data_IF_442747628401
#
_entry.id   IF_442747628401
#
_cell.length_a   1.000
_cell.length_b   1.000
_cell.length_c   1.000
_cell.angle_alpha   90.00
_cell.angle_beta   90.00
_cell.angle_gamma   90.00
#
_symmetry.space_group_name_H-M   'P 1'
#
loop_
_entity.id
_entity.type
_entity.pdbx_description
1 polymer ?
#
# COMPACT_ATOMS: atom_id res chain seq x y z
N UNK A 1 13.15 0.56 -15.22
CA UNK A 1 11.55 0.64 -16.04
C UNK A 1 11.35 1.94 -15.88
N UNK A 2 11.08 2.70 -16.62
CA UNK A 2 10.05 3.77 -16.18
C UNK A 2 8.65 3.84 -16.21
N UNK A 3 8.40 4.21 -14.64
CA UNK A 3 7.27 3.38 -13.98
C UNK A 3 5.89 4.13 -14.98
N UNK A 4 6.04 5.16 -15.71
CA UNK A 4 5.39 5.68 -16.79
C UNK A 4 4.36 4.97 -18.20
N UNK A 5 5.02 4.09 -18.17
CA UNK A 5 5.03 2.76 -19.12
C UNK A 5 5.29 1.48 -18.58
N UNK A 6 4.96 1.18 -17.35
CA UNK A 6 5.20 0.17 -16.04
C UNK A 6 3.53 -0.23 -16.38
N UNK A 7 3.24 -1.56 -16.88
CA UNK A 7 2.43 -2.02 -17.19
C UNK A 7 2.58 -3.51 -16.95
N UNK A 8 2.27 -3.96 -15.08
CA UNK A 8 2.26 -5.20 -15.48
C UNK A 8 0.99 -5.92 -15.63
N UNK A 9 0.97 -7.28 -16.02
CA UNK A 9 -0.25 -7.98 -15.81
C UNK A 9 -0.96 -8.52 -14.49
N UNK A 10 0.07 -8.02 -13.23
CA UNK A 10 -0.05 -8.31 -12.21
C UNK A 10 -0.28 -7.26 -11.13
N UNK A 11 -1.32 -6.97 -9.89
CA UNK A 11 -1.34 -6.46 -8.91
C UNK A 11 -0.24 -7.09 -8.01
N UNK A 12 0.12 -5.70 -6.74
CA UNK A 12 1.24 -5.95 -5.98
C UNK A 12 0.71 -5.90 -4.82
N UNK A 13 1.31 -6.05 -3.55
CA UNK A 13 1.48 -6.07 -2.15
C UNK A 13 1.46 -5.08 -1.89
N UNK A 14 2.73 -4.90 -1.69
CA UNK A 14 3.40 -3.95 -1.62
C UNK A 14 4.10 -2.78 -2.64
N UNK A 15 3.99 -1.68 -2.78
CA UNK A 15 5.01 -0.42 -3.73
C UNK A 15 5.85 0.28 -2.78
N UNK A 16 7.22 0.40 -2.92
CA UNK A 16 8.71 0.82 -2.44
C UNK A 16 9.23 1.81 -3.54
N UNK A 17 9.34 3.40 -3.26
CA UNK A 17 9.73 3.85 -4.38
C UNK A 17 10.63 5.44 -3.69
N UNK A 18 11.74 5.48 -4.53
CA UNK A 18 12.32 7.06 -4.37
C UNK A 18 11.80 7.84 -5.64
N UNK A 19 11.33 8.11 -6.12
CA UNK A 19 11.01 8.60 -7.28
C UNK A 19 11.73 10.10 -7.63
N UNK A 20 12.03 10.23 -8.79
CA UNK A 20 12.98 11.94 -9.28
C UNK A 20 12.31 13.00 -8.55
N UNK A 21 12.80 13.78 -8.05
CA UNK A 21 11.91 15.15 -7.24
C UNK A 21 11.23 16.35 -8.08
N UNK A 22 10.52 16.58 -8.18
CA UNK A 22 10.47 18.06 -8.70
C UNK A 22 10.36 18.03 -9.77
N UNK A 23 10.04 16.77 -10.87
CA UNK A 23 9.22 16.98 -12.26
C UNK A 23 8.22 16.66 -12.69
N UNK A 24 7.83 17.90 -14.30
CA UNK A 24 6.94 17.54 -14.40
C UNK A 24 6.35 16.20 -15.29
N UNK A 25 5.49 15.15 -15.19
CA UNK A 25 5.04 14.11 -15.77
C UNK A 25 3.43 14.68 -16.07
N UNK A 26 2.97 13.86 -17.15
CA UNK A 26 1.77 14.22 -18.13
C UNK A 26 1.28 12.82 -17.96
N UNK A 27 0.13 12.72 -17.54
CA UNK A 27 -1.17 11.99 -17.84
C UNK A 27 -2.02 12.75 -18.56
N UNK A 28 -2.88 11.65 -19.57
CA UNK A 28 -3.53 12.26 -20.15
C UNK A 28 -3.23 13.88 -20.39
N UNK A 29 -4.86 15.04 -20.42
CA UNK A 29 -4.20 16.09 -20.35
C UNK A 29 -3.87 17.19 -19.54
N UNK A 30 -2.84 16.07 -18.35
CA UNK A 30 -3.31 16.98 -17.11
C UNK A 30 -1.82 16.71 -16.79
N UNK A 31 -0.91 17.90 -15.97
CA UNK A 31 0.36 17.51 -15.82
C UNK A 31 0.49 17.85 -14.48
N UNK A 32 1.26 16.34 -13.58
CA UNK A 32 1.72 16.38 -12.36
C UNK A 32 3.19 16.38 -12.00
N UNK A 33 3.34 16.33 -10.84
CA UNK A 33 4.78 16.48 -9.97
C UNK A 33 4.85 14.99 -10.46
N UNK A 34 6.36 14.72 -9.91
CA UNK A 34 6.70 13.26 -10.50
C UNK A 34 6.55 12.27 -9.62
N UNK A 35 6.38 12.84 -7.73
CA UNK A 35 6.35 12.34 -6.81
C UNK A 35 4.70 12.13 -6.66
N UNK A 36 3.82 13.11 -7.16
CA UNK A 36 2.44 12.85 -7.14
C UNK A 36 2.06 11.54 -8.39
N UNK A 37 2.38 11.87 -9.33
CA UNK A 37 2.20 10.50 -10.74
C UNK A 37 2.13 9.62 -10.12
N UNK A 38 3.55 8.90 -9.41
CA UNK A 38 4.24 8.28 -9.34
C UNK A 38 3.10 7.53 -8.12
N UNK A 39 2.56 8.19 -7.12
CA UNK A 39 1.57 7.75 -6.24
C UNK A 39 -0.10 7.33 -6.94
N UNK A 40 -0.63 8.18 -7.96
CA UNK A 40 -1.51 7.93 -8.52
C UNK A 40 -1.22 6.48 -9.23
N UNK A 41 0.19 6.09 -9.75
CA UNK A 41 0.67 5.03 -10.50
C UNK A 41 0.16 3.62 -9.54
N UNK A 42 0.89 3.96 -8.05
CA UNK A 42 1.19 2.95 -7.56
C UNK A 42 -0.43 2.57 -6.68
N UNK A 43 -1.47 3.87 -6.92
CA UNK A 43 -2.82 2.85 -6.79
C UNK A 43 -3.42 2.37 -7.45
N UNK A 44 -3.21 2.47 -9.05
CA UNK A 44 -3.12 1.40 -9.82
C UNK A 44 -2.80 -0.41 -9.61
N UNK A 45 -1.44 -0.08 -9.51
CA UNK A 45 -0.22 -1.24 -9.06
C UNK A 45 -0.88 -1.93 -7.41
N UNK A 46 -1.58 -1.48 -6.74
CA UNK A 46 -1.33 -2.31 -5.19
C UNK A 46 -2.83 -2.81 -5.62
N UNK A 47 -2.79 -4.09 -4.70
CA UNK A 47 -3.99 -5.14 -4.41
C UNK A 47 -4.67 -3.69 -3.35
N UNK A 48 -6.01 -4.18 -3.21
CA UNK A 48 -6.99 -3.70 -2.50
C UNK A 48 -5.86 -3.73 -0.82
N UNK A 49 -6.08 -2.87 -0.11
CA UNK A 49 -5.39 -3.30 1.43
C UNK A 49 -4.06 -2.78 0.85
N UNK A 50 -3.15 -2.79 0.00
CA UNK A 50 -2.20 -2.85 -0.33
C UNK A 50 -1.24 -1.68 0.20
N UNK A 51 -0.21 -2.03 0.81
CA UNK A 51 0.81 -0.69 1.09
C UNK A 51 2.03 0.04 0.30
N UNK A 52 1.53 1.34 0.32
CA UNK A 52 2.83 1.90 -0.30
C UNK A 52 3.57 2.57 0.52
N UNK A 53 5.40 2.31 0.34
CA UNK A 53 6.19 3.59 1.14
C UNK A 53 7.04 4.48 -0.17
N UNK A 54 6.71 6.00 0.31
CA UNK A 54 7.44 6.46 -0.96
C UNK A 54 8.53 7.25 -0.03
N UNK A 55 10.19 7.63 -0.64
CA UNK A 55 10.32 8.56 0.05
C UNK A 55 10.57 9.88 -0.82
N UNK A 56 10.10 10.98 -0.51
CA UNK A 56 9.98 12.27 -1.22
C UNK A 56 10.24 13.66 0.04
N UNK A 57 10.33 15.01 -0.91
CA UNK A 57 10.64 15.74 -0.69
C UNK A 57 10.41 16.33 0.97
N UNK A 58 10.61 17.07 1.93
CA UNK A 58 9.45 17.83 2.78
C UNK A 58 8.15 18.58 2.46
N UNK A 59 8.51 19.25 1.38
CA UNK A 59 7.26 19.74 0.90
C UNK A 59 6.30 19.33 0.07
N UNK A 60 6.21 17.83 0.05
CA UNK A 60 5.32 16.73 -0.78
C UNK A 60 3.57 16.97 0.34
N UNK A 61 3.30 17.44 -0.57
CA UNK A 61 2.08 17.51 0.77
C UNK A 61 1.73 18.09 1.92
N UNK A 62 2.54 19.57 2.02
CA UNK A 62 2.55 20.37 3.06
C UNK A 62 1.93 21.44 2.91
N UNK A 63 1.30 22.31 3.50
CA UNK A 63 -0.11 22.81 3.15
C UNK A 63 0.26 24.21 1.96
N UNK A 64 1.61 24.77 2.46
CA UNK A 64 1.97 25.60 1.68
C UNK A 64 2.79 25.57 0.38
N UNK A 65 2.04 24.23 0.24
CA UNK A 65 2.92 23.98 -1.15
C UNK A 65 1.97 23.18 -1.99
N UNK A 66 0.95 22.19 -0.84
CA UNK A 66 -0.18 21.60 -1.89
C UNK A 66 -1.28 22.74 -2.55
N UNK A 67 -1.63 22.89 -3.89
CA UNK A 67 -2.60 22.91 -4.47
C UNK A 67 -3.72 22.20 -3.60
N UNK A 68 -4.31 22.55 -3.00
CA UNK A 68 -5.26 21.31 -2.47
C UNK A 68 -6.07 20.10 -2.97
N UNK A 69 -6.07 20.21 -4.12
CA UNK A 69 -6.08 18.98 -5.18
C UNK A 69 -5.02 18.08 -5.12
N UNK A 70 -4.16 18.24 -4.48
CA UNK A 70 -2.84 16.85 -4.14
C UNK A 70 -3.33 15.98 -3.07
N UNK A 71 -3.04 16.82 -2.29
CA UNK A 71 -4.09 16.38 -0.48
C UNK A 71 -5.06 15.64 -1.42
N UNK A 72 -5.96 16.02 -1.37
CA UNK A 72 -7.34 15.41 -2.01
C UNK A 72 -7.78 14.30 -2.70
N UNK A 73 -6.67 13.99 -3.86
CA UNK A 73 -6.28 13.33 -4.89
C UNK A 73 -5.38 12.31 -4.02
N UNK A 74 -4.47 12.67 -3.27
CA UNK A 74 -4.08 11.24 -2.26
C UNK A 74 -5.03 10.60 -1.18
N UNK A 75 -6.33 11.58 -0.49
CA UNK A 75 -6.92 11.29 0.16
C UNK A 75 -8.01 10.26 -1.14
N UNK A 76 -8.56 10.32 -1.96
CA UNK A 76 -9.22 9.61 -2.82
C UNK A 76 -8.90 8.26 -2.84
N UNK A 77 -7.85 8.36 -3.21
CA UNK A 77 -6.82 6.60 -3.38
C UNK A 77 -6.27 5.99 -2.27
N UNK A 78 -5.68 6.38 -1.16
CA UNK A 78 -4.99 6.15 0.14
C UNK A 78 -5.71 6.47 1.37
N UNK A 79 -5.55 5.57 2.30
CA UNK A 79 -5.47 6.24 4.12
C UNK A 79 -4.18 6.11 4.43
N UNK A 80 -4.20 7.62 4.76
CA UNK A 80 -2.80 8.01 5.11
C UNK A 80 -2.51 6.99 6.68
N UNK A 81 -1.07 6.82 6.70
CA UNK A 81 -0.35 6.01 7.89
C UNK A 81 0.20 6.57 8.57
N UNK A 82 1.48 6.87 8.01
CA UNK A 82 2.55 7.74 8.86
C UNK A 82 3.36 8.61 7.90
N UNK A 83 3.88 9.65 8.52
CA UNK A 83 5.01 10.25 8.01
C UNK A 83 6.57 10.33 8.63
N UNK A 84 7.65 9.96 8.27
CA UNK A 84 9.10 9.85 9.08
C UNK A 84 9.70 10.87 8.04
N UNK A 85 10.46 12.14 8.85
CA UNK A 85 11.28 12.86 8.67
C UNK A 85 12.61 12.07 8.61
N UNK A 86 13.29 12.49 7.74
CA UNK A 86 14.84 11.57 7.72
C UNK A 86 15.80 12.41 7.85
N UNK A 87 17.02 11.52 8.13
CA UNK A 87 18.20 12.80 8.54
C UNK A 87 18.72 13.00 7.42
N UNK A 88 19.05 14.33 7.34
CA UNK A 88 19.42 15.42 6.02
C UNK A 88 20.87 14.89 5.67
N UNK A 89 21.85 13.97 5.92
CA UNK A 89 22.96 12.93 5.21
C UNK A 89 22.31 11.62 5.23
N UNK A 90 21.36 11.48 5.12
CA UNK A 90 20.59 9.69 4.25
C UNK A 90 21.39 9.17 3.00
N UNK A 91 21.10 10.14 2.24
CA UNK A 91 21.89 10.48 0.68
C UNK A 91 23.20 10.69 0.27
N UNK A 92 23.93 11.32 2.15
CA UNK A 92 25.38 11.57 1.93
C UNK A 92 26.09 10.73 1.04
N UNK A 93 26.32 9.54 1.42
CA UNK A 93 26.76 8.26 0.53
C UNK A 93 27.00 8.33 -1.21
N UNK A 94 25.65 9.19 -1.65
CA UNK A 94 26.20 9.38 -2.66
C UNK A 94 25.93 10.76 -3.16
N UNK A 95 26.45 11.29 -2.44
CA UNK A 95 26.83 12.83 -2.78
C UNK A 95 25.64 13.71 -2.69
N UNK A 96 24.85 13.50 -1.46
CA UNK A 96 23.60 14.67 -1.42
C UNK A 96 23.96 14.66 0.14
N UNK A 97 24.07 15.79 0.17
CA UNK A 97 24.07 16.37 1.60
C UNK A 97 23.30 17.27 1.85
N UNK A 98 22.94 17.68 3.11
CA UNK A 98 22.03 18.66 3.44
C UNK A 98 20.89 18.74 3.10
N UNK A 99 19.77 17.76 2.16
CA UNK A 99 18.76 17.72 1.84
C UNK A 99 17.63 16.98 2.64
N UNK A 100 16.75 17.32 2.77
CA UNK A 100 15.55 17.09 4.00
C UNK A 100 14.82 16.69 3.12
N UNK A 101 14.42 15.08 3.32
CA UNK A 101 13.57 14.17 3.30
C UNK A 101 12.56 13.39 4.03
N UNK A 102 11.67 12.70 3.56
CA UNK A 102 10.29 11.94 4.23
C UNK A 102 10.12 10.69 4.04
N UNK A 103 9.88 9.65 4.60
CA UNK A 103 9.36 8.39 3.81
C UNK A 103 7.82 8.70 4.66
N UNK A 104 6.77 8.87 3.33
CA UNK A 104 5.75 8.74 3.70
C UNK A 104 4.94 7.20 3.67
N UNK A 105 3.75 6.76 4.56
CA UNK A 105 3.31 5.72 4.33
C UNK A 105 1.85 5.57 4.08
N UNK A 106 1.38 4.52 3.15
CA UNK A 106 0.03 4.78 2.71
C UNK A 106 -0.49 3.67 2.84
N UNK A 107 -1.77 3.57 2.65
CA UNK A 107 -2.69 2.21 2.09
C UNK A 107 -3.57 2.22 1.21
N UNK A 108 -3.38 1.60 0.26
CA UNK A 108 -4.86 1.79 -0.42
C UNK A 108 -5.99 1.59 -0.20
N UNK A 109 -6.87 2.22 0.05
CA UNK A 109 -8.31 2.25 0.09
C UNK A 109 -9.18 0.99 -0.74
N UNK A 110 -9.99 0.35 0.21
CA UNK A 110 -10.68 -0.65 -0.18
C UNK A 110 -12.41 -0.44 0.76
N UNK A 111 -13.05 -1.46 -0.02
CA UNK A 111 -14.35 -1.13 1.00
C UNK A 111 -14.23 -1.69 2.87
N UNK A 112 -13.32 -2.31 2.76
CA UNK A 112 -13.01 -3.15 4.14
C UNK A 112 -12.06 -2.16 5.54
N UNK A 113 -11.60 -1.09 4.54
CA UNK A 113 -10.23 -0.03 4.92
C UNK A 113 -10.83 1.06 5.75
N UNK A 114 -10.95 1.42 6.82
CA UNK A 114 -11.42 2.64 7.62
C UNK A 114 -10.47 3.95 6.96
N UNK A 115 -11.30 4.58 6.71
CA UNK A 115 -11.09 5.52 6.32
C UNK A 115 -10.21 6.66 6.98
N UNK A 116 -8.67 7.35 7.02
CA UNK A 116 -8.04 7.66 7.31
C UNK A 116 -6.99 8.77 6.34
N UNK A 117 -7.87 10.36 6.80
CA UNK A 117 -7.47 11.58 5.81
C UNK A 117 -5.93 11.90 6.25
N UNK A 118 -5.08 12.17 5.03
CA UNK A 118 -3.71 12.86 5.07
C UNK A 118 -3.56 13.90 6.20
N UNK A 119 -2.66 13.48 6.82
CA UNK A 119 -2.04 14.06 8.57
C UNK A 119 -0.68 14.80 7.90
N UNK A 120 -0.43 16.30 8.17
CA UNK A 120 0.65 16.84 7.77
C UNK A 120 1.79 16.57 9.16
N UNK A 121 1.38 16.09 10.12
CA UNK A 121 1.93 15.13 11.32
C UNK A 121 3.33 15.04 11.02
N UNK A 122 4.60 15.11 10.98
CA UNK A 122 5.66 14.18 10.64
C UNK A 122 6.51 13.42 11.96
N UNK A 123 6.70 12.78 11.85
CA UNK A 123 7.62 12.10 13.31
C UNK A 123 8.72 12.08 12.78
N UNK A 124 9.54 12.88 13.60
CA UNK A 124 11.12 13.13 13.76
C UNK A 124 11.74 12.44 15.22
N UNK A 125 13.23 12.06 14.94
CA UNK A 125 13.91 11.02 15.91
C UNK A 125 13.63 9.77 16.12
N UNK A 126 12.23 9.26 15.46
CA UNK A 126 11.85 7.99 15.89
C UNK A 126 12.17 6.95 15.37
N UNK A 127 12.79 5.60 15.89
CA UNK A 127 13.14 4.52 15.37
C UNK A 127 12.78 3.31 14.25
N UNK A 128 13.17 2.87 13.61
CA UNK A 128 12.28 2.10 12.65
C UNK A 128 11.32 1.31 13.47
N UNK A 129 11.88 0.81 14.39
CA UNK A 129 11.21 -0.06 15.77
C UNK A 129 9.89 0.26 15.76
N UNK A 130 10.04 1.67 16.81
CA UNK A 130 8.81 2.44 16.75
C UNK A 130 7.75 2.83 15.95
N UNK A 131 8.28 2.95 14.74
CA UNK A 131 7.52 2.96 13.12
C UNK A 131 6.44 2.08 13.05
N UNK A 132 7.76 0.61 12.95
CA UNK A 132 6.89 -0.43 12.84
C UNK A 132 5.92 -1.14 13.70
N UNK A 133 6.68 -1.03 14.87
CA UNK A 133 5.01 -1.44 16.32
C UNK A 133 3.86 -0.54 15.86
N UNK A 134 4.06 0.52 16.09
CA UNK A 134 2.52 1.88 16.33
C UNK A 134 2.12 1.63 15.13
N UNK A 135 2.42 1.90 13.92
CA UNK A 135 2.00 2.23 12.75
C UNK A 135 1.78 1.02 11.39
N UNK A 136 3.25 0.46 11.29
CA UNK A 136 3.22 -0.29 10.16
C UNK A 136 2.40 -1.75 10.64
N UNK A 137 2.85 -2.24 11.57
CA UNK A 137 2.55 -3.56 12.26
C UNK A 137 1.13 -3.80 12.16
N UNK A 138 -0.08 -3.27 12.73
CA UNK A 138 -1.45 -3.10 12.94
C UNK A 138 -2.22 -3.17 11.12
N UNK A 139 -1.42 -2.18 10.59
CA UNK A 139 -2.45 -2.32 9.49
C UNK A 139 -1.79 -3.08 8.80
N UNK A 140 -0.58 -4.01 8.59
CA UNK A 140 0.12 -5.19 8.00
C UNK A 140 -0.92 -6.31 8.42
N UNK A 141 -1.05 -6.17 10.01
CA UNK A 141 -2.22 -7.64 10.33
C UNK A 141 -3.81 -7.00 9.69
N UNK A 142 -4.45 -6.25 9.77
CA UNK A 142 -5.34 -5.89 9.06
C UNK A 142 -5.41 -6.34 7.91
N UNK A 143 -4.48 -5.94 7.01
CA UNK A 143 -4.75 -5.87 5.31
C UNK A 143 -4.57 -7.49 5.26
N UNK A 144 -4.09 -8.37 6.14
CA UNK A 144 -3.97 -9.79 5.92
C UNK A 144 -4.98 -10.56 6.39
N UNK A 145 -6.34 -9.59 7.11
CA UNK A 145 -7.97 -10.01 7.56
C UNK A 145 -8.29 -9.82 6.63
N UNK A 146 -8.00 -7.95 5.88
CA UNK A 146 -8.84 -7.73 4.20
C UNK A 146 -8.49 -9.08 3.44
N UNK A 147 -7.65 -9.27 2.69
CA UNK A 147 -7.09 -10.29 1.98
C UNK A 147 -7.66 -11.55 2.02
N UNK A 148 -7.79 -12.46 3.31
CA UNK A 148 -8.81 -13.52 3.61
C UNK A 148 -9.90 -13.35 3.42
N UNK A 149 -10.71 -12.00 4.00
CA UNK A 149 -11.60 -11.76 3.32
C UNK A 149 -12.25 -11.72 2.12
N UNK A 150 -10.99 -10.95 1.39
CA UNK A 150 -11.72 -10.77 -0.37
C UNK A 150 -11.64 -12.09 -0.69
N UNK A 151 -10.58 -13.11 -0.77
CA UNK A 151 -10.74 -14.17 -1.09
C UNK A 151 -11.90 -15.12 -0.84
N UNK A 152 -12.50 -15.10 0.45
CA UNK A 152 -13.49 -15.88 0.84
C UNK A 152 -14.97 -14.81 -0.08
N UNK A 153 -14.98 -14.20 0.11
CA UNK A 153 -15.69 -13.67 -0.68
C UNK A 153 -15.97 -13.57 -2.66
N UNK A 154 -14.82 -14.01 -3.06
CA UNK A 154 -14.61 -14.52 -4.25
C UNK A 154 -14.62 -16.02 -4.64
N UNK A 155 -14.03 -16.78 -3.62
CA UNK A 155 -14.90 -18.10 -3.40
C UNK A 155 -16.54 -18.42 -3.49
N UNK A 156 -16.84 -17.53 -2.41
CA UNK A 156 -18.55 -17.41 -2.54
C UNK A 156 -19.47 -17.34 -4.02
N UNK A 157 -18.65 -16.47 -4.25
CA UNK A 157 -19.41 -15.65 -5.35
C UNK A 157 -19.34 -16.20 -6.78
N UNK A 158 -17.98 -17.43 -6.75
CA UNK A 158 -17.59 -18.19 -7.84
C UNK A 158 -18.21 -19.58 -8.14
N UNK A 159 -19.11 -19.39 -9.15
CA UNK A 159 -20.47 -20.10 -9.44
C UNK A 159 -19.50 -21.80 -9.99
N UNK A 160 -18.35 -21.76 -10.61
CA UNK A 160 -17.89 -22.02 -11.26
C UNK A 160 -16.62 -23.39 -10.75
N UNK A 161 -16.99 -24.89 -10.92
CA UNK A 161 -16.48 -26.20 -9.85
C UNK A 161 -15.22 -26.22 -10.03
N UNK A 162 -14.75 -26.14 -11.53
CA UNK A 162 -13.24 -25.60 -11.66
C UNK A 162 -12.16 -24.87 -11.39
N UNK A 163 -12.84 -23.36 -11.33
CA UNK A 163 -11.69 -22.15 -10.57
C UNK A 163 -12.06 -22.37 -9.46
N UNK A 164 -13.45 -22.83 -8.41
CA UNK A 164 -13.44 -23.27 -7.18
C UNK A 164 -12.24 -23.94 -6.71
N UNK A 165 -11.91 -25.44 -7.53
CA UNK A 165 -11.17 -26.26 -6.90
C UNK A 165 -9.64 -25.64 -6.82
N UNK A 166 -9.12 -24.50 -7.61
CA UNK A 166 -7.90 -24.38 -7.87
C UNK A 166 -8.10 -23.00 -6.98
N UNK A 167 -8.62 -22.56 -6.79
CA UNK A 167 -9.05 -21.34 -5.55
C UNK A 167 -8.98 -21.84 -3.99
N UNK A 168 -9.43 -22.89 -3.85
CA UNK A 168 -9.61 -23.82 -2.51
C UNK A 168 -8.20 -24.62 -2.22
N UNK A 169 -7.64 -25.17 -3.39
CA UNK A 169 -5.70 -25.83 -3.38
C UNK A 169 -5.02 -24.58 -2.71
N UNK A 170 -5.06 -23.69 -3.78
CA UNK A 170 -4.68 -22.68 -3.34
C UNK A 170 -4.63 -21.88 -2.09
N UNK A 171 -5.46 -21.62 -1.66
CA UNK A 171 -5.73 -21.32 -0.03
C UNK A 171 -4.83 -22.03 1.22
N UNK A 172 -5.72 -23.81 1.07
CA UNK A 172 -4.98 -24.76 1.61
C UNK A 172 -3.02 -24.24 1.78
N UNK A 173 -2.41 -24.42 0.21
CA UNK A 173 -0.99 -24.03 0.39
C UNK A 173 -1.05 -23.06 0.80
N UNK A 174 -1.29 -21.93 1.04
CA UNK A 174 -0.66 -20.84 1.21
C UNK A 174 -0.97 -20.70 3.27
N UNK A 175 -2.25 -21.71 3.76
CA UNK A 175 -2.39 -21.85 4.99
C UNK A 175 -1.39 -22.49 5.69
N UNK A 176 -1.42 -23.84 4.62
CA UNK A 176 0.28 -24.53 5.10
C UNK A 176 1.47 -23.79 5.37
N UNK A 177 1.72 -23.19 4.67
CA UNK A 177 2.60 -21.94 4.49
C UNK A 177 3.02 -21.47 5.62
N UNK A 178 1.78 -20.89 6.16
CA UNK A 178 1.68 -19.69 7.26
C UNK A 178 0.57 -19.83 8.21
N UNK A 179 1.08 -21.60 9.45
CA UNK A 179 -0.37 -21.39 10.04
C UNK A 179 -0.30 -20.09 11.21
N UNK A 180 0.70 -19.50 11.54
CA UNK A 180 -0.08 -18.52 12.52
C UNK A 180 -0.59 -17.13 12.22
N UNK A 181 -1.09 -16.87 10.90
CA UNK A 181 -1.83 -16.08 10.40
C UNK A 181 -3.34 -16.49 10.69
N UNK A 182 -3.86 -17.39 10.74
CA UNK A 182 -5.15 -18.20 10.65
C UNK A 182 -6.13 -18.50 11.89
N UNK A 183 -6.13 -17.50 12.29
CA UNK A 183 -7.84 -17.17 13.51
C UNK A 183 -8.65 -17.58 12.09
N UNK A 184 -8.51 -17.60 11.30
CA UNK A 184 -9.83 -18.45 10.73
C UNK A 184 -9.42 -19.83 9.32
N UNK A 185 -8.54 -20.75 10.32
CA UNK A 185 -8.34 -21.84 9.96
C UNK A 185 -9.26 -22.83 9.59
N UNK A 186 -10.28 -22.70 11.27
CA UNK A 186 -11.36 -23.45 11.37
C UNK A 186 -12.72 -23.11 10.70
N UNK A 187 -12.58 -22.08 10.42
CA UNK A 187 -13.60 -21.49 9.54
C UNK A 187 -13.33 -22.07 7.78
N UNK A 188 -12.64 -21.48 7.35
CA UNK A 188 -11.73 -21.68 6.24
C UNK A 188 -11.86 -23.63 6.15
N UNK A 189 -11.37 -24.81 6.97
CA UNK A 189 -11.39 -26.02 6.96
C UNK A 189 -13.36 -26.39 6.83
N UNK A 190 -14.18 -25.55 7.90
CA UNK A 190 -15.58 -26.22 7.77
C UNK A 190 -16.18 -25.57 6.73
N UNK A 191 -15.60 -24.53 6.16
CA UNK A 191 -16.52 -24.00 4.80
C UNK A 191 -16.12 -25.20 3.47
N UNK A 192 -14.39 -25.36 3.30
CA UNK A 192 -14.05 -26.31 2.36
C UNK A 192 -14.85 -27.52 2.67
N UNK A 193 -15.07 -28.39 4.24
CA UNK A 193 -15.79 -29.76 4.29
C UNK A 193 -17.45 -29.86 4.28
N UNK A 194 -17.89 -28.49 4.27
CA UNK A 194 -19.65 -28.23 4.03
C UNK A 194 -19.72 -28.35 1.99
N UNK A 195 -18.51 -28.33 1.57
CA UNK A 195 -19.10 -28.11 0.09
C UNK A 195 -18.45 -29.47 -0.63
N UNK A 196 -17.35 -30.41 0.23
CA UNK A 196 -16.85 -31.61 -0.32
C UNK A 196 -17.75 -32.66 -0.73
N UNK A 197 -18.83 -32.50 -0.09
CA UNK A 197 -20.50 -33.53 0.39
C UNK A 197 -21.10 -33.19 -0.39
#
# INVERSE_FOLDING_TARGET
TDIRFYEPKVTFDYVLGNPPYNLRWRKDDTSYLSEYYYCLKAAELLKPAGIMAIIVPMSFCADDFSDGGMIDGMNEHFNFICQVELDKNTFKHLGVENYKTKIVFFQKKSEYTKEVPYSTEILSGVTSDEVWEQYLKPITEEREQIKNKIFLETVRNSKDDETWSFKVEKLLYDIKRNPKTCSQYAECCEYVNRYKT
#
